data_IF_490977129545
#
_entry.id   IF_490977129545
#
_cell.length_a   1.000
_cell.length_b   1.000
_cell.length_c   1.000
_cell.angle_alpha   90.00
_cell.angle_beta   90.00
_cell.angle_gamma   90.00
#
_symmetry.space_group_name_H-M   'P 1'
#
loop_
_entity.id
_entity.type
_entity.pdbx_description
1 polymer ?
#
# COMPACT_ATOMS: atom_id res chain seq x y z
N UNK A 1 -5.11 -5.23 13.49
CA UNK A 1 -4.47 -4.88 12.74
C UNK A 1 -3.04 -5.57 13.00
N UNK A 2 -1.87 -4.85 13.57
CA UNK A 2 -0.17 -5.61 13.63
C UNK A 2 -0.33 -6.45 14.64
N UNK A 3 -0.87 -6.42 15.32
CA UNK A 3 -1.03 -7.41 16.95
C UNK A 3 -1.63 -8.98 16.25
N UNK A 4 -2.69 -8.72 15.32
CA UNK A 4 -3.90 -10.04 14.84
C UNK A 4 -3.66 -10.57 13.68
N UNK A 5 -2.27 -9.85 13.15
CA UNK A 5 -1.56 -11.14 11.96
C UNK A 5 -0.03 -11.24 12.38
N UNK A 6 0.10 -11.05 13.74
CA UNK A 6 1.64 -11.21 13.94
C UNK A 6 1.89 -12.29 13.30
N UNK A 7 1.11 -13.45 12.72
CA UNK A 7 1.54 -14.91 12.29
C UNK A 7 1.92 -15.20 11.48
N UNK A 8 1.14 -14.06 11.04
CA UNK A 8 1.52 -13.99 8.78
C UNK A 8 2.53 -13.25 8.48
N UNK A 9 2.43 -11.69 9.48
CA UNK A 9 3.56 -10.96 9.42
C UNK A 9 4.95 -10.90 9.95
N UNK A 10 6.00 -10.81 9.42
CA UNK A 10 7.51 -10.46 9.99
C UNK A 10 7.91 -9.86 10.36
N UNK A 11 7.40 -9.05 9.46
CA UNK A 11 7.85 -7.22 9.85
C UNK A 11 6.81 -6.12 9.24
N UNK A 12 6.56 -5.41 10.16
CA UNK A 12 5.55 -4.55 10.04
C UNK A 12 6.25 -3.07 9.84
N UNK A 13 5.94 -2.15 8.78
CA UNK A 13 6.60 -1.18 8.49
C UNK A 13 5.17 -0.08 8.97
N UNK A 14 5.26 1.06 10.19
CA UNK A 14 4.39 2.17 9.97
C UNK A 14 5.58 3.40 9.33
N UNK A 15 5.31 4.04 8.17
CA UNK A 15 6.08 5.17 8.21
C UNK A 15 5.12 6.62 8.17
N UNK A 16 5.69 7.80 9.03
CA UNK A 16 5.54 8.39 9.15
C UNK A 16 6.77 9.65 8.82
N UNK A 17 7.54 9.41 7.55
CA UNK A 17 8.67 10.22 7.33
C UNK A 17 7.37 11.45 6.42
N UNK A 18 8.75 12.69 6.11
CA UNK A 18 7.90 13.42 4.98
C UNK A 18 8.13 13.36 3.45
N UNK A 19 7.05 13.67 3.19
CA UNK A 19 6.58 13.01 1.52
C UNK A 19 5.88 14.17 1.06
N UNK A 20 6.07 14.33 -0.42
CA UNK A 20 5.73 15.27 -1.13
C UNK A 20 4.86 14.45 -1.79
N UNK A 21 3.44 15.29 -2.17
CA UNK A 21 2.35 14.75 -2.87
C UNK A 21 1.95 16.47 -4.04
N UNK A 22 1.18 16.05 -4.61
CA UNK A 22 0.44 17.19 -5.42
C UNK A 22 -0.76 18.04 -4.60
N UNK A 23 -0.76 19.47 -4.53
CA UNK A 23 -1.73 20.39 -3.75
C UNK A 23 -3.16 20.56 -4.87
N UNK A 24 -3.81 20.45 -4.68
CA UNK A 24 -4.77 20.89 -5.92
C UNK A 24 -6.03 21.49 -5.56
N UNK A 25 -5.37 22.03 -4.31
CA UNK A 25 -6.58 23.09 -3.78
C UNK A 25 -6.07 24.41 -3.80
N UNK A 26 -4.56 24.88 -3.95
CA UNK A 26 -3.94 26.35 -4.65
C UNK A 26 -3.09 26.41 -5.33
N UNK A 27 -3.05 26.98 -6.25
CA UNK A 27 -2.12 27.59 -7.58
C UNK A 27 -0.82 28.40 -6.58
N UNK A 28 -0.79 28.72 -5.76
CA UNK A 28 0.21 29.00 -4.85
C UNK A 28 0.98 28.58 -4.31
N UNK A 29 0.78 27.00 -3.60
CA UNK A 29 1.49 26.17 -3.25
C UNK A 29 0.91 24.62 -3.77
N UNK A 30 1.77 24.75 -5.25
CA UNK A 30 1.25 23.33 -5.59
C UNK A 30 1.65 21.85 -5.02
N UNK A 31 2.17 22.00 -4.28
CA UNK A 31 2.44 20.83 -3.66
C UNK A 31 2.49 20.64 -2.01
N UNK A 32 2.34 19.37 -1.42
CA UNK A 32 2.10 19.18 -0.37
C UNK A 32 2.75 18.20 0.79
N UNK A 33 3.27 18.54 1.71
CA UNK A 33 4.36 17.42 2.29
C UNK A 33 3.71 16.92 3.39
N UNK A 34 3.13 16.15 3.59
CA UNK A 34 3.01 15.11 4.91
C UNK A 34 4.20 14.86 5.78
N UNK A 35 3.76 15.20 7.23
CA UNK A 35 4.42 14.91 8.42
C UNK A 35 5.71 15.96 8.25
N UNK A 36 5.44 17.38 7.20
CA UNK A 36 6.43 18.49 7.52
C UNK A 36 6.75 19.26 8.89
N UNK A 37 8.26 18.83 9.35
CA UNK A 37 8.65 19.33 10.19
C UNK A 37 8.31 20.78 10.42
N UNK A 38 7.63 20.92 11.65
CA UNK A 38 7.44 22.28 12.95
C UNK A 38 6.14 22.62 12.12
N UNK A 39 5.35 22.13 11.06
CA UNK A 39 3.75 22.08 11.09
C UNK A 39 2.90 21.44 12.10
N UNK A 40 1.96 22.47 12.53
CA UNK A 40 0.51 21.73 13.33
C UNK A 40 -0.07 20.50 13.01
N UNK A 41 0.80 19.36 13.46
CA UNK A 41 -0.67 18.04 12.95
C UNK A 41 -1.41 17.60 14.02
N UNK A 42 -3.24 17.41 13.15
CA UNK A 42 -4.32 16.81 13.85
C UNK A 42 -3.88 15.53 14.80
N UNK A 43 -3.43 14.27 13.71
CA UNK A 43 -3.43 13.48 14.33
C UNK A 43 -1.39 13.67 14.64
N UNK A 44 -1.03 12.46 16.00
CA UNK A 44 0.20 12.22 16.09
C UNK A 44 0.81 11.25 15.24
N UNK A 45 2.00 10.96 15.04
CA UNK A 45 2.48 9.76 14.61
C UNK A 45 2.48 8.64 15.77
N UNK A 46 1.84 7.28 15.17
CA UNK A 46 1.90 6.47 16.67
C UNK A 46 3.79 5.96 17.31
N UNK A 47 3.42 5.45 18.77
CA UNK A 47 5.09 5.28 18.98
C UNK A 47 5.90 4.40 18.22
N UNK A 48 5.24 3.72 17.44
CA UNK A 48 6.17 2.75 16.95
C UNK A 48 6.36 3.08 15.69
N UNK A 49 6.19 4.17 14.83
CA UNK A 49 6.03 5.04 13.31
C UNK A 49 7.33 4.81 13.25
N UNK A 50 7.92 5.31 11.86
CA UNK A 50 9.19 4.99 11.74
C UNK A 50 8.91 6.78 11.31
N UNK A 51 9.95 7.63 12.02
CA UNK A 51 9.51 9.09 12.13
C UNK A 51 10.94 9.75 11.91
N UNK A 52 11.91 8.86 11.71
CA UNK A 52 13.27 9.52 11.60
C UNK A 52 13.61 9.07 10.19
N UNK A 53 14.62 10.21 9.22
CA UNK A 53 14.39 10.52 8.17
C UNK A 53 15.74 9.46 8.32
N UNK A 54 16.72 9.13 9.04
CA UNK A 54 17.99 8.50 8.70
C UNK A 54 17.30 6.83 8.54
N UNK A 55 16.39 6.28 9.20
CA UNK A 55 16.25 4.36 9.30
C UNK A 55 16.19 4.33 7.42
N UNK A 56 15.84 5.01 6.77
CA UNK A 56 15.83 3.81 5.29
C UNK A 56 17.20 5.01 4.48
N UNK A 57 18.24 4.04 4.04
CA UNK A 57 19.21 4.74 3.31
C UNK A 57 18.96 5.52 1.77
N UNK A 58 17.86 5.26 1.08
CA UNK A 58 17.53 6.02 -0.05
C UNK A 58 16.56 6.86 0.50
N UNK A 59 15.99 6.84 1.63
CA UNK A 59 15.21 8.32 2.12
C UNK A 59 16.47 9.62 1.80
N UNK A 60 14.99 10.41 1.11
CA UNK A 60 15.44 12.19 0.79
C UNK A 60 14.46 12.63 0.74
N UNK A 61 14.78 14.06 1.89
CA UNK A 61 13.82 15.01 2.05
C UNK A 61 12.86 15.51 1.16
N UNK A 62 11.70 15.31 1.00
CA UNK A 62 10.67 16.00 0.17
C UNK A 62 10.48 15.05 -0.76
N UNK A 63 11.06 13.45 -0.99
CA UNK A 63 10.69 12.46 -2.04
C UNK A 63 9.43 12.41 -2.39
N UNK A 64 8.79 12.34 -3.59
CA UNK A 64 7.73 11.72 -3.92
C UNK A 64 7.06 10.65 -2.66
N UNK A 65 5.64 10.00 -3.27
CA UNK A 65 5.42 9.24 -2.49
C UNK A 65 5.72 7.60 -3.33
N UNK A 66 5.37 8.00 -4.39
CA UNK A 66 5.46 7.35 -6.24
C UNK A 66 7.10 6.86 -5.81
N UNK A 67 8.54 8.31 -5.60
CA UNK A 67 9.69 7.28 -5.22
C UNK A 67 9.96 6.35 -4.29
N UNK A 68 9.27 6.57 -2.84
CA UNK A 68 9.10 6.37 -1.83
C UNK A 68 8.89 4.85 -1.75
N UNK A 69 7.56 4.52 -2.74
CA UNK A 69 7.25 3.15 -2.54
C UNK A 69 8.39 2.30 -3.55
N UNK A 70 8.81 3.10 -4.56
CA UNK A 70 9.77 1.94 -5.13
C UNK A 70 11.13 2.11 -4.85
N UNK A 71 11.41 2.86 -4.41
CA UNK A 71 12.63 2.77 -3.72
C UNK A 71 12.73 2.06 -2.50
N UNK A 72 11.25 1.60 -1.79
CA UNK A 72 11.21 0.68 -0.92
C UNK A 72 11.25 -0.44 -1.03
N UNK A 73 10.23 -0.75 -2.17
CA UNK A 73 10.50 -2.01 -2.68
C UNK A 73 11.87 -2.60 -2.99
N UNK A 74 12.60 -2.22 -4.04
CA UNK A 74 14.29 -2.42 -4.43
C UNK A 74 15.23 -2.85 -2.86
N UNK A 75 14.62 -1.36 -2.15
CA UNK A 75 15.62 -1.96 -0.71
C UNK A 75 15.25 -3.26 0.28
N UNK A 76 13.94 -3.08 0.14
CA UNK A 76 13.35 -4.38 0.83
C UNK A 76 13.27 -5.69 0.01
N UNK A 77 13.24 -5.92 -1.30
CA UNK A 77 13.60 -7.03 -2.11
C UNK A 77 15.35 -7.73 -1.41
N UNK A 78 16.25 -6.67 -1.50
CA UNK A 78 17.58 -6.69 -1.19
C UNK A 78 17.89 -7.62 -2.39
N UNK A 79 17.22 -7.55 -3.50
CA UNK A 79 18.43 -7.97 -4.83
C UNK A 79 17.44 -9.66 -4.97
N UNK A 80 16.51 -9.90 -4.40
CA UNK A 80 16.25 -10.94 -3.95
C UNK A 80 14.37 -11.01 -4.66
N UNK A 81 14.44 -12.53 -5.28
CA UNK A 81 12.78 -12.17 -5.91
C UNK A 81 11.75 -11.60 -4.60
N UNK A 82 11.23 -10.26 -4.66
CA UNK A 82 10.42 -10.25 -3.93
C UNK A 82 8.44 -9.83 -4.49
N UNK A 83 7.97 -10.26 -3.77
CA UNK A 83 6.03 -9.58 -3.89
C UNK A 83 6.03 -8.60 -2.82
N UNK A 84 5.24 -7.56 -4.25
CA UNK A 84 5.26 -6.89 -3.57
C UNK A 84 3.08 -6.37 -3.70
N UNK A 85 2.75 -7.06 -2.60
CA UNK A 85 0.94 -6.95 -2.42
C UNK A 85 0.21 -5.41 -2.83
N UNK A 86 -0.94 -5.20 -3.34
CA UNK A 86 -1.24 -3.89 -3.56
C UNK A 86 -2.47 -4.21 -3.80
N UNK A 87 -3.45 -3.63 -3.00
CA UNK A 87 -4.91 -3.93 -2.97
C UNK A 87 -5.67 -2.61 -3.93
N UNK A 88 -5.10 -2.61 -5.05
CA UNK A 88 -5.92 -1.79 -6.21
C UNK A 88 -7.12 -2.58 -6.81
N UNK A 89 -8.39 -2.03 -7.58
CA UNK A 89 -8.88 -2.67 -8.00
C UNK A 89 -9.22 -2.07 -9.53
N UNK A 90 -9.23 -2.85 -10.14
CA UNK A 90 -9.95 -2.49 -11.57
C UNK A 90 -10.84 -1.23 -11.57
N UNK A 91 -11.89 -1.89 -11.07
CA UNK A 91 -13.31 -0.88 -11.31
C UNK A 91 -12.91 0.59 -10.42
N UNK A 92 -12.11 1.17 -9.57
CA UNK A 92 -11.27 2.00 -9.03
C UNK A 92 -11.12 3.38 -10.23
N UNK A 93 -10.38 3.04 -11.45
CA UNK A 93 -10.51 3.82 -12.35
C UNK A 93 -9.77 3.20 -13.10
N UNK A 94 -10.10 3.96 -14.76
CA UNK A 94 -8.90 3.97 -15.81
C UNK A 94 -8.04 3.34 -15.73
N UNK A 95 -6.82 4.55 -15.25
CA UNK A 95 -5.52 4.25 -14.90
C UNK A 95 -4.73 2.97 -14.29
N UNK A 96 -6.18 2.64 -13.00
CA UNK A 96 -6.16 1.17 -12.21
C UNK A 96 -6.36 -0.20 -13.33
N UNK A 97 -7.50 -0.04 -13.77
CA UNK A 97 -8.02 -0.86 -15.00
C UNK A 97 -6.66 -1.38 -15.90
N UNK A 98 -6.58 -0.29 -16.73
CA UNK A 98 -5.12 -0.29 -17.67
C UNK A 98 -3.75 -0.86 -16.65
N UNK A 99 -3.48 -0.49 -15.82
CA UNK A 99 -2.15 -1.52 -15.14
C UNK A 99 -2.28 -2.57 -14.70
N UNK A 100 -3.54 -3.37 -14.63
CA UNK A 100 -4.43 -4.68 -14.93
C UNK A 100 -3.49 -5.20 -16.37
N UNK A 101 -4.65 -4.56 -17.49
CA UNK A 101 -5.14 -5.29 -18.59
C UNK A 101 -3.90 -4.64 -19.64
N UNK A 102 -2.84 -4.10 -19.37
CA UNK A 102 -1.60 -3.97 -20.27
C UNK A 102 -1.18 -4.58 -20.96
N UNK A 103 -1.21 -5.42 -21.61
CA UNK A 103 -0.12 -6.69 -22.63
C UNK A 103 1.22 -5.61 -22.40
N UNK A 104 1.71 -4.49 -22.53
CA UNK A 104 2.89 -3.68 -22.86
C UNK A 104 4.07 -4.21 -21.59
N UNK A 105 3.24 -4.56 -20.36
CA UNK A 105 3.82 -4.46 -19.51
C UNK A 105 4.56 -5.72 -19.03
N UNK A 106 6.22 -5.96 -18.37
CA UNK A 106 6.39 -7.26 -17.73
C UNK A 106 5.44 -7.53 -17.21
N UNK A 107 5.54 -9.40 -17.13
CA UNK A 107 4.30 -10.10 -16.06
C UNK A 107 5.34 -10.90 -15.51
N UNK A 108 5.16 -11.47 -14.15
CA UNK A 108 5.52 -13.02 -13.61
C UNK A 108 5.29 -14.00 -14.37
N UNK A 109 4.12 -13.80 -15.00
CA UNK A 109 3.93 -15.12 -15.86
C UNK A 109 2.64 -14.56 -16.89
N UNK A 110 3.13 -15.55 -17.88
CA UNK A 110 1.81 -14.61 -18.69
C UNK A 110 0.17 -14.96 -18.55
N UNK A 111 -0.03 -16.29 -17.78
CA UNK A 111 -1.67 -16.51 -16.72
C UNK A 111 -1.37 -15.35 -16.07
N UNK A 112 -0.44 -14.76 -15.62
CA UNK A 112 -0.94 -13.96 -14.79
C UNK A 112 -0.57 -11.99 -15.29
N UNK A 113 -1.97 -11.70 -15.83
CA UNK A 113 -2.24 -10.22 -15.75
C UNK A 113 -1.79 -9.26 -14.85
N UNK A 114 -2.63 -9.65 -13.60
CA UNK A 114 -2.55 -9.01 -12.31
C UNK A 114 -0.76 -8.90 -11.58
N UNK A 115 -0.19 -8.93 -12.67
CA UNK A 115 1.41 -8.79 -12.05
C UNK A 115 2.18 -7.99 -12.86
N UNK A 116 3.05 -7.01 -12.52
CA UNK A 116 3.78 -6.17 -13.43
C UNK A 116 5.50 -6.20 -12.23
N UNK A 117 5.98 -6.08 -13.74
CA UNK A 117 7.67 -6.52 -12.94
C UNK A 117 7.88 -5.29 -11.99
N UNK A 118 8.77 -4.72 -11.07
CA UNK A 118 9.38 -3.52 -10.90
C UNK A 118 10.66 -3.56 -11.67
N UNK A 119 10.67 -1.79 -11.71
CA UNK A 119 12.27 -1.59 -12.63
C UNK A 119 13.24 -2.16 -12.28
N UNK A 120 13.53 -2.57 -10.67
CA UNK A 120 14.66 -3.48 -10.44
C UNK A 120 15.05 -4.46 -10.87
N UNK A 121 13.78 -4.93 -11.19
CA UNK A 121 13.81 -6.55 -11.90
C UNK A 121 13.65 -7.52 -11.11
N UNK A 122 13.64 -6.96 -9.53
CA UNK A 122 14.04 -8.23 -8.48
C UNK A 122 12.30 -8.65 -7.74
N UNK A 123 11.72 -7.36 -8.02
CA UNK A 123 10.40 -7.27 -7.57
C UNK A 123 9.14 -7.41 -8.00
N UNK A 124 8.13 -7.98 -8.06
CA UNK A 124 6.61 -8.30 -8.71
C UNK A 124 5.25 -7.14 -7.96
N UNK A 125 4.81 -6.14 -8.38
CA UNK A 125 3.67 -5.71 -7.92
C UNK A 125 2.74 -6.81 -8.43
N UNK A 126 1.77 -7.32 -7.00
CA UNK A 126 0.90 -8.06 -7.83
C UNK A 126 -0.84 -7.73 -7.13
N UNK A 127 -1.58 -7.74 -7.53
CA UNK A 127 -2.70 -7.58 -7.24
C UNK A 127 -3.99 -8.41 -7.18
N UNK A 128 -4.49 -8.39 -5.82
CA UNK A 128 -4.38 -9.69 -5.67
C UNK A 128 -5.93 -9.65 -5.45
N UNK A 129 -6.49 -8.66 -5.43
CA UNK A 129 -8.29 -8.56 -5.47
C UNK A 129 -8.81 -7.68 -6.38
N UNK A 130 -7.95 -7.28 -7.91
CA UNK A 130 -7.83 -6.46 -8.96
C UNK A 130 -9.52 -6.36 -9.08
N UNK A 131 -10.06 -7.88 -9.13
CA UNK A 131 -11.48 -7.98 -9.90
C UNK A 131 -12.75 -7.64 -9.03
N UNK A 132 -12.26 -7.01 -8.04
CA UNK A 132 -13.37 -7.05 -6.53
C UNK A 132 -14.39 -5.66 -6.80
N UNK A 133 -15.17 -5.83 -6.65
CA UNK A 133 -15.81 -4.16 -6.56
C UNK A 133 -16.17 -4.11 -5.32
N UNK A 134 -17.07 -2.76 -4.87
CA UNK A 134 -17.21 -2.22 -3.45
C UNK A 134 -17.75 -3.13 -3.12
N UNK A 135 -18.76 -3.65 -3.15
CA UNK A 135 -19.89 -4.67 -2.66
C UNK A 135 -19.13 -5.90 -2.04
N UNK A 136 -18.12 -6.14 -2.93
CA UNK A 136 -17.40 -7.65 -2.76
C UNK A 136 -16.81 -7.18 -1.10
N UNK A 137 -15.92 -6.34 -1.40
CA UNK A 137 -14.85 -5.69 -0.17
C UNK A 137 -16.11 -6.06 1.17
N UNK A 138 -17.14 -5.21 0.99
CA UNK A 138 -18.12 -5.21 2.19
C UNK A 138 -18.86 -6.02 2.31
N UNK A 139 -19.18 -7.10 1.54
CA UNK A 139 -19.93 -8.47 2.22
C UNK A 139 -18.70 -9.33 2.43
N UNK A 140 -17.29 -9.38 2.01
CA UNK A 140 -16.21 -10.13 2.66
C UNK A 140 -16.25 -9.97 4.64
N UNK A 141 -15.82 -8.70 3.95
CA UNK A 141 -15.71 -7.58 6.07
C UNK A 141 -17.72 -7.93 6.70
N UNK A 142 -18.62 -7.96 6.14
CA UNK A 142 -19.67 -7.89 6.90
C UNK A 142 -19.70 -9.62 7.06
N UNK A 143 -19.04 -11.00 6.67
CA UNK A 143 -19.39 -12.16 6.44
C UNK A 143 -17.87 -12.19 7.26
N UNK A 144 -17.05 -12.31 7.32
CA UNK A 144 -15.45 -12.64 8.18
C UNK A 144 -15.30 -12.07 9.18
N UNK A 145 -16.37 -10.68 9.69
CA UNK A 145 -15.99 -9.88 11.05
C UNK A 145 -14.37 -9.89 11.61
N UNK A 146 -13.50 -9.44 10.49
CA UNK A 146 -12.67 -8.80 10.50
C UNK A 146 -12.39 -7.42 10.42
N UNK A 147 -11.13 -7.06 10.96
CA UNK A 147 -10.93 -5.46 11.49
C UNK A 147 -10.89 -4.61 10.02
N UNK A 148 -11.56 -3.82 10.43
CA UNK A 148 -11.54 -2.50 9.66
C UNK A 148 -11.44 -1.39 10.04
N UNK A 149 -10.93 -0.11 9.23
CA UNK A 149 -10.70 1.30 9.76
C UNK A 149 -12.10 1.67 10.74
N UNK A 150 -12.54 2.20 11.54
CA UNK A 150 -13.47 2.22 12.60
C UNK A 150 -14.01 4.04 11.36
N UNK A 151 -12.89 4.35 11.13
CA UNK A 151 -13.68 5.67 10.38
C UNK A 151 -14.75 5.49 8.99
N UNK A 152 -14.95 4.16 8.71
CA UNK A 152 -15.75 3.73 7.87
C UNK A 152 -17.61 3.72 8.47
N UNK A 153 -17.11 3.40 9.97
CA UNK A 153 -18.39 3.34 10.63
C UNK A 153 -19.30 4.63 10.86
N UNK A 154 -18.01 5.50 11.10
CA UNK A 154 -18.93 6.90 11.53
C UNK A 154 -19.07 7.62 9.59
N UNK A 155 -18.54 7.16 8.69
CA UNK A 155 -19.32 7.66 7.24
C UNK A 155 -20.44 6.88 7.20
N UNK A 156 -20.63 5.87 7.62
CA UNK A 156 -22.17 5.13 7.31
C UNK A 156 -22.57 5.21 8.33
N UNK A 157 -22.60 5.98 9.51
CA UNK A 157 -23.63 6.67 10.08
C UNK A 157 -23.62 8.25 9.83
N UNK A 158 -22.64 8.57 9.15
CA UNK A 158 -23.37 10.25 8.60
C UNK A 158 -23.93 10.00 6.95
N UNK A 159 -24.62 8.71 7.22
CA UNK A 159 -25.30 8.00 5.50
C UNK A 159 -24.98 8.65 4.49
N UNK A 160 -23.25 8.24 4.73
CA UNK A 160 -22.61 8.43 2.96
C UNK A 160 -22.67 6.89 2.16
N UNK A 161 -23.05 7.10 0.90
CA UNK A 161 -23.03 5.96 0.17
C UNK A 161 -21.66 4.73 0.14
N UNK A 162 -22.02 3.68 0.25
CA UNK A 162 -20.45 2.85 0.20
C UNK A 162 -19.61 3.53 -0.79
N UNK A 163 -20.44 3.48 -2.32
CA UNK A 163 -19.72 4.31 -3.51
C UNK A 163 -18.14 5.45 -3.14
N UNK A 164 -18.82 6.34 -2.15
CA UNK A 164 -18.37 7.50 -1.81
C UNK A 164 -17.45 7.07 -0.34
N UNK A 165 -17.62 6.06 0.05
CA UNK A 165 -16.14 5.55 1.18
C UNK A 165 -15.26 5.72 1.15
N UNK A 166 -14.54 6.64 0.37
CA UNK A 166 -13.00 6.87 -0.38
C UNK A 166 -12.06 7.41 0.87
N UNK A 167 -10.99 7.05 1.08
CA UNK A 167 -10.20 8.26 1.87
C UNK A 167 -9.14 8.27 1.16
N UNK A 168 -8.78 9.32 0.94
CA UNK A 168 -7.35 10.09 0.05
C UNK A 168 -6.73 10.82 1.16
N UNK A 169 -5.64 11.03 0.68
CA UNK A 169 -4.63 12.50 0.83
C UNK A 169 -5.37 13.87 1.34
N UNK A 170 -5.47 14.58 1.94
CA UNK A 170 -5.97 16.01 2.50
C UNK A 170 -6.12 16.74 1.28
N UNK A 171 -5.32 16.52 0.19
CA UNK A 171 -4.93 18.00 -0.89
C UNK A 171 -4.81 17.52 -2.07
N UNK A 172 -4.69 16.10 -2.07
CA UNK A 172 -4.83 15.24 -3.48
C UNK A 172 -6.10 15.59 -4.80
N UNK A 173 -5.75 15.45 -6.18
CA UNK A 173 -6.74 16.02 -6.92
C UNK A 173 -7.78 14.92 -6.95
N UNK A 174 -7.85 13.99 -6.19
CA UNK A 174 -9.14 12.87 -5.76
C UNK A 174 -9.98 13.22 -4.97
N UNK A 175 -9.62 14.01 -4.11
CA UNK A 175 -10.29 15.09 -2.88
C UNK A 175 -11.89 15.73 -4.04
N UNK A 176 -11.96 15.26 -4.95
CA UNK A 176 -13.27 16.41 -5.55
C UNK A 176 -14.34 15.63 -5.18
N UNK A 177 -14.45 13.93 -5.52
CA UNK A 177 -14.90 13.22 -5.27
C UNK A 177 -15.62 12.66 -4.34
N UNK A 178 -15.49 13.11 -3.13
CA UNK A 178 -15.87 13.10 -1.79
C UNK A 178 -15.22 12.25 -0.78
N UNK A 179 -13.59 12.13 -1.13
CA UNK A 179 -13.14 11.14 0.29
C UNK A 179 -12.65 11.56 1.06
N UNK A 180 -12.99 11.10 2.88
CA UNK A 180 -12.45 11.44 3.76
C UNK A 180 -11.26 11.49 3.66
N UNK A 181 -10.38 12.61 4.61
CA UNK A 181 -9.03 12.67 4.77
C UNK A 181 -8.81 11.86 5.89
N UNK A 182 -7.38 10.51 5.82
CA UNK A 182 -6.56 9.96 6.68
C UNK A 182 -5.40 10.15 5.89
N UNK A 183 -4.66 10.07 6.11
CA UNK A 183 -3.05 9.48 5.44
C UNK A 183 -3.05 8.41 6.48
N UNK A 184 -2.94 7.23 6.60
CA UNK A 184 -2.29 6.40 7.00
C UNK A 184 -2.08 4.92 6.30
N UNK A 185 -0.78 4.74 6.20
CA UNK A 185 0.13 3.32 5.44
C UNK A 185 0.80 2.51 6.01
N UNK A 186 -0.15 1.52 5.45
CA UNK A 186 0.59 0.33 6.58
C UNK A 186 1.36 -0.41 5.07
N UNK A 187 2.67 -0.75 5.70
CA UNK A 187 3.48 -1.72 4.10
C UNK A 187 3.28 -2.94 4.78
N UNK A 188 2.51 -4.14 4.36
CA UNK A 188 2.75 -5.44 4.94
C UNK A 188 3.70 -5.89 3.91
N UNK A 189 4.95 -5.80 4.10
CA UNK A 189 5.81 -7.16 3.64
C UNK A 189 5.99 -8.47 3.67
N UNK A 190 5.01 -9.40 3.12
CA UNK A 190 6.02 -10.55 4.00
C UNK A 190 4.98 -11.81 3.36
N UNK A 191 5.77 -12.37 2.36
CA UNK A 191 5.26 -13.90 1.89
C UNK A 191 6.22 -14.56 0.98
N UNK A 192 7.37 -15.73 1.20
CA UNK A 192 8.52 -15.84 0.40
C UNK A 192 7.56 -16.99 -0.90
N UNK A 193 8.16 -16.88 -2.02
CA UNK A 193 7.33 -17.38 -2.96
C UNK A 193 8.00 -18.95 -2.88
N UNK A 194 7.41 -20.01 -3.36
CA UNK A 194 8.22 -21.06 -3.49
C UNK A 194 9.38 -20.97 -4.24
N UNK A 195 10.51 -21.86 -3.67
CA UNK A 195 11.67 -21.21 -4.40
C UNK A 195 11.36 -23.12 -5.56
N UNK A 196 11.19 -22.85 -6.93
CA UNK A 196 11.36 -23.81 -7.99
C UNK A 196 13.45 -24.06 -8.33
N UNK A 197 13.82 -24.73 -7.27
CA UNK A 197 14.78 -25.48 -8.11
C UNK A 197 16.32 -25.02 -8.17
N UNK A 198 16.77 -24.78 -7.94
CA UNK A 198 18.53 -25.47 -7.35
C UNK A 198 19.62 -24.79 -6.76
N UNK A 199 19.79 -25.78 -5.34
CA UNK A 199 21.29 -25.77 -4.76
C UNK A 199 21.45 -25.27 -3.90
N UNK A 200 21.63 -24.95 -2.48
CA UNK A 200 21.45 -26.00 -1.56
C UNK A 200 21.27 -25.11 0.04
N UNK A 201 20.01 -25.16 0.39
CA UNK A 201 19.90 -24.06 1.62
C UNK A 201 19.81 -25.25 2.65
N UNK A 202 20.31 -24.91 3.83
CA UNK A 202 20.64 -25.55 5.49
C UNK A 202 19.16 -26.51 5.44
N UNK A 203 19.35 -27.80 5.29
CA UNK A 203 18.15 -28.19 5.74
C UNK A 203 17.65 -27.75 7.57
N UNK A 204 16.50 -27.77 8.12
CA UNK A 204 15.91 -28.16 9.49
C UNK A 204 14.86 -28.88 9.08
N UNK A 205 13.94 -29.61 9.86
CA UNK A 205 13.01 -30.71 9.60
C UNK A 205 11.78 -30.31 10.20
N UNK A 206 10.27 -30.89 9.60
CA UNK A 206 9.03 -30.59 9.79
C UNK A 206 8.73 -31.89 10.61
N UNK A 207 7.80 -31.48 11.79
CA UNK A 207 6.62 -32.72 11.93
C UNK A 207 5.49 -31.75 12.81
N UNK A 208 4.30 -32.44 12.31
CA UNK A 208 2.97 -32.60 12.61
C UNK A 208 3.02 -32.51 14.71
N UNK A 209 2.13 -31.80 14.81
CA UNK A 209 0.77 -32.07 15.53
C UNK A 209 0.18 -30.63 15.41
#
# INVERSE_FOLDING_TARGET
MREEYRDVIEQFFWVALPLTTQNSLTQYNPEWQCWEPGANWVRQPPKDAITDPGYFPFYQSGMSFETFVREFADWFSQNRPAAVMVGIRADESLNRFIAISSQRKLRFADDKPWTTSAPGGHAWYIYPIYDWKTADIWTWFGKSGLSYNPLYNLMYQAGVPLRYMRICEPFGPEQRQGCGSTMCWSLNAGLPLPARQRRPLRRGLCRSR
#
